data_IF_176074070427
#
_entry.id   IF_176074070427
#
_cell.length_a   1.000
_cell.length_b   1.000
_cell.length_c   1.000
_cell.angle_alpha   90.00
_cell.angle_beta   90.00
_cell.angle_gamma   90.00
#
_symmetry.space_group_name_H-M   'P 1'
#
loop_
_entity.id
_entity.type
_entity.pdbx_description
1 polymer ?
#
# COMPACT_ATOMS: atom_id res chain seq x y z
N UNK A 1 3.91 21.81 -38.31
CA UNK A 1 5.04 22.01 -37.41
C UNK A 1 4.82 20.36 -37.73
N UNK A 2 6.31 19.64 -38.01
CA UNK A 2 6.15 18.42 -37.93
C UNK A 2 7.12 17.85 -36.40
N UNK A 3 6.45 16.81 -36.19
CA UNK A 3 6.92 16.29 -34.89
C UNK A 3 7.75 15.40 -35.15
N UNK A 4 9.19 15.55 -34.27
CA UNK A 4 10.29 14.84 -34.79
C UNK A 4 9.72 13.00 -34.34
N UNK A 5 10.15 11.86 -34.85
CA UNK A 5 9.97 10.47 -34.49
C UNK A 5 10.01 10.29 -33.05
N UNK A 6 11.56 10.76 -32.01
CA UNK A 6 11.48 10.63 -31.03
C UNK A 6 10.66 10.68 -30.06
N UNK A 7 9.71 12.03 -30.14
CA UNK A 7 9.04 12.30 -29.27
C UNK A 7 8.00 11.69 -29.34
N UNK A 8 7.39 11.06 -30.20
CA UNK A 8 6.38 10.22 -30.32
C UNK A 8 6.64 8.85 -29.33
N UNK A 9 7.86 8.39 -29.63
CA UNK A 9 8.70 7.12 -28.65
C UNK A 9 9.00 7.35 -26.92
N UNK A 10 9.38 8.40 -26.71
CA UNK A 10 9.74 9.01 -25.48
C UNK A 10 8.19 9.10 -24.56
N UNK A 11 6.74 9.29 -25.70
CA UNK A 11 5.83 9.68 -24.95
C UNK A 11 4.68 7.83 -24.64
N UNK A 12 5.06 7.43 -25.69
CA UNK A 12 4.91 5.73 -25.67
C UNK A 12 5.31 5.16 -24.66
N UNK A 13 6.89 5.35 -24.00
CA UNK A 13 7.78 4.78 -23.26
C UNK A 13 7.03 5.70 -21.34
N UNK A 14 6.50 6.95 -21.50
CA UNK A 14 5.89 7.20 -20.57
C UNK A 14 4.46 6.65 -19.93
N UNK A 15 4.12 6.88 -21.17
CA UNK A 15 3.13 6.34 -20.90
C UNK A 15 2.71 4.99 -20.85
N UNK A 16 3.27 3.74 -21.01
CA UNK A 16 3.51 2.20 -20.73
C UNK A 16 4.14 1.99 -19.43
N UNK A 17 5.06 3.42 -18.91
CA UNK A 17 5.39 3.04 -17.24
C UNK A 17 4.16 3.54 -16.05
N UNK A 18 3.75 4.56 -16.74
CA UNK A 18 2.53 4.58 -15.82
C UNK A 18 1.20 3.98 -15.96
N UNK A 19 0.68 3.26 -16.60
CA UNK A 19 0.13 1.82 -17.17
C UNK A 19 0.75 1.11 -16.42
N UNK A 20 2.12 0.41 -16.30
CA UNK A 20 2.35 -0.42 -15.32
C UNK A 20 2.23 -0.43 -13.83
N UNK A 21 2.64 1.18 -13.32
CA UNK A 21 2.46 1.73 -12.14
C UNK A 21 1.11 1.46 -11.64
N UNK A 22 0.28 1.80 -12.66
CA UNK A 22 -1.54 1.96 -12.23
C UNK A 22 -1.79 0.65 -12.23
N UNK A 23 -1.58 -0.78 -12.90
CA UNK A 23 -1.99 -1.93 -12.98
C UNK A 23 -1.47 -2.46 -11.57
N UNK A 24 -0.27 -2.16 -11.12
CA UNK A 24 0.50 -2.74 -10.27
C UNK A 24 0.11 -2.15 -8.75
N UNK A 25 -0.76 -0.98 -8.63
CA UNK A 25 -1.07 -0.49 -7.15
C UNK A 25 -2.47 -1.45 -6.41
N UNK A 26 -2.52 -1.74 -5.09
CA UNK A 26 -3.61 -2.72 -4.50
C UNK A 26 -4.80 -2.00 -4.44
N UNK A 27 -5.43 -3.13 -5.25
CA UNK A 27 -7.02 -2.69 -5.35
C UNK A 27 -7.91 -2.98 -4.35
N UNK A 28 -7.53 -3.72 -3.54
CA UNK A 28 -8.49 -4.52 -2.35
C UNK A 28 -7.43 -3.64 -1.00
N UNK A 29 -8.37 -3.79 -0.01
CA UNK A 29 -7.88 -3.33 1.06
C UNK A 29 -7.05 -4.24 1.71
N UNK A 30 -7.70 -5.84 1.12
CA UNK A 30 -6.51 -7.05 1.84
C UNK A 30 -5.18 -7.43 1.02
N UNK A 31 -5.22 -6.82 -0.38
CA UNK A 31 -3.95 -6.70 -1.10
C UNK A 31 -3.06 -5.53 -0.45
N UNK A 32 -3.50 -4.12 0.11
CA UNK A 32 -3.30 -2.83 0.71
C UNK A 32 -2.82 -3.52 1.63
N UNK A 33 -3.14 -4.57 2.36
CA UNK A 33 -2.25 -4.94 4.21
C UNK A 33 -1.32 -5.89 3.64
N UNK A 34 -1.67 -6.89 2.64
CA UNK A 34 -0.39 -7.93 2.18
C UNK A 34 0.70 -7.10 1.83
N UNK A 35 0.62 -6.10 0.63
CA UNK A 35 1.48 -5.97 0.11
C UNK A 35 2.41 -4.66 1.00
N UNK A 36 1.58 -3.99 1.55
CA UNK A 36 1.94 -2.92 2.81
C UNK A 36 2.74 -3.69 3.92
N UNK A 37 2.19 -4.38 4.69
CA UNK A 37 2.05 -4.71 5.97
C UNK A 37 3.88 -5.63 5.84
N UNK A 38 3.33 -6.61 4.71
CA UNK A 38 4.50 -7.42 4.27
C UNK A 38 5.94 -7.22 3.62
N UNK A 39 6.02 -5.99 3.37
CA UNK A 39 7.56 -5.35 2.41
C UNK A 39 8.55 -5.66 3.56
N UNK A 40 8.63 -5.38 4.68
CA UNK A 40 9.47 -5.58 5.80
C UNK A 40 9.64 -6.44 6.47
N UNK A 41 8.74 -7.59 6.38
CA UNK A 41 8.99 -9.12 7.34
C UNK A 41 7.62 -9.75 6.97
N UNK A 42 7.27 -11.08 7.20
CA UNK A 42 6.15 -11.81 7.29
C UNK A 42 5.35 -11.14 7.81
N UNK A 43 4.00 -11.65 7.66
CA UNK A 43 2.64 -11.08 8.29
C UNK A 43 2.45 -11.84 9.53
N UNK A 44 2.35 -11.42 10.71
CA UNK A 44 2.49 -12.06 12.09
C UNK A 44 1.15 -12.75 12.20
N UNK A 45 0.99 -13.56 12.84
CA UNK A 45 -0.42 -13.91 13.44
C UNK A 45 -1.38 -12.68 14.11
N UNK A 46 -2.17 -12.06 14.17
CA UNK A 46 -3.32 -10.76 14.89
C UNK A 46 -3.96 -11.42 15.93
N UNK A 47 -4.19 -12.88 15.81
CA UNK A 47 -5.47 -13.25 16.90
C UNK A 47 -5.20 -12.99 18.52
N UNK A 48 -3.98 -13.09 18.46
CA UNK A 48 -3.67 -12.26 20.08
C UNK A 48 -4.39 -10.70 20.53
N UNK A 49 -4.50 -9.91 19.47
CA UNK A 49 -4.83 -8.74 19.29
C UNK A 49 -6.03 -8.31 19.90
N UNK A 50 -6.35 -7.32 20.24
CA UNK A 50 -7.74 -6.87 20.29
C UNK A 50 -7.73 -6.21 19.94
N UNK A 51 -9.46 -5.43 19.38
CA UNK A 51 -9.91 -4.68 18.14
C UNK A 51 -9.11 -2.90 18.51
N UNK A 52 -9.17 -2.71 19.96
CA UNK A 52 -8.82 -1.27 20.18
C UNK A 52 -6.90 -1.02 20.08
N UNK A 53 -6.29 -2.47 20.07
CA UNK A 53 -4.80 -2.32 20.08
C UNK A 53 -4.71 -2.10 18.27
N UNK A 54 -5.18 -2.28 17.39
CA UNK A 54 -4.86 -1.91 15.96
C UNK A 54 -4.03 -0.86 15.46
N UNK A 55 -5.05 -0.20 15.96
CA UNK A 55 -4.72 1.59 15.36
C UNK A 55 -3.31 1.87 16.47
N UNK A 56 -2.69 1.41 17.48
CA UNK A 56 -1.94 2.15 17.88
C UNK A 56 -0.92 0.95 17.76
N UNK A 57 -1.25 -0.41 16.76
CA UNK A 57 0.21 -1.22 16.30
C UNK A 57 0.28 -0.49 14.86
N UNK A 58 -0.63 -0.12 14.13
CA UNK A 58 -0.40 0.51 12.94
C UNK A 58 0.54 1.76 12.82
N UNK A 59 -0.09 3.09 13.86
CA UNK A 59 1.01 3.87 13.91
C UNK A 59 2.40 3.54 14.48
N UNK A 60 2.08 2.53 15.23
CA UNK A 60 3.71 2.39 16.24
C UNK A 60 4.46 1.89 14.78
N UNK A 61 3.98 1.26 14.15
CA UNK A 61 4.66 0.60 12.46
C UNK A 61 5.48 1.62 11.85
N UNK A 62 4.10 2.84 11.75
CA UNK A 62 4.68 4.09 10.76
C UNK A 62 5.68 5.06 11.21
N UNK A 63 5.48 5.17 12.60
CA UNK A 63 6.48 5.98 13.58
C UNK A 63 7.70 5.59 14.09
N UNK A 64 7.40 4.07 14.26
CA UNK A 64 9.11 3.40 14.84
C UNK A 64 9.45 2.90 14.22
N UNK A 65 8.92 2.33 13.57
CA UNK A 65 9.24 0.46 12.32
C UNK A 65 9.55 1.21 11.20
N UNK A 66 9.55 2.46 10.88
CA UNK A 66 10.10 2.92 9.34
C UNK A 66 9.11 2.92 8.14
N UNK A 67 8.09 2.26 8.55
CA UNK A 67 6.84 1.95 7.97
C UNK A 67 6.24 3.25 7.00
N UNK A 68 6.26 4.23 7.93
CA UNK A 68 5.74 5.38 7.00
C UNK A 68 6.02 5.67 5.57
N UNK A 69 7.46 5.31 5.47
CA UNK A 69 8.19 5.71 4.20
C UNK A 69 7.18 5.18 2.91
N UNK A 70 6.52 3.97 3.47
CA UNK A 70 5.71 2.98 2.14
C UNK A 70 4.16 3.40 2.72
N UNK A 71 3.94 3.47 4.13
CA UNK A 71 2.35 3.46 4.17
C UNK A 71 1.75 4.91 4.07
N UNK A 72 1.08 5.36 3.66
CA UNK A 72 0.57 6.82 3.81
C UNK A 72 -0.37 6.76 5.35
N UNK A 73 -0.75 8.31 5.71
CA UNK A 73 -1.83 8.15 6.47
C UNK A 73 -2.62 7.15 6.31
N UNK A 74 -3.40 7.64 4.94
CA UNK A 74 -4.80 6.92 4.15
C UNK A 74 -4.82 5.81 4.29
N UNK A 75 -3.60 5.04 3.85
CA UNK A 75 -3.68 3.73 4.05
C UNK A 75 -3.67 2.68 4.96
N UNK A 76 -3.26 3.57 5.94
CA UNK A 76 -3.43 3.33 7.15
C UNK A 76 -4.61 3.16 7.87
N UNK A 77 -5.22 3.71 7.60
CA UNK A 77 -6.75 3.92 8.09
C UNK A 77 -7.48 3.15 7.23
N UNK A 78 -7.13 2.78 6.11
CA UNK A 78 -7.50 1.73 5.12
C UNK A 78 -7.23 0.09 6.05
N UNK A 79 -6.00 0.00 6.00
CA UNK A 79 -5.52 -1.23 6.64
C UNK A 79 -6.17 -1.46 8.15
N UNK A 80 -5.82 -0.66 9.28
CA UNK A 80 -6.92 -0.49 10.11
C UNK A 80 -8.15 -1.00 10.37
N UNK A 81 -9.12 -0.62 9.13
CA UNK A 81 -9.99 -0.99 9.19
C UNK A 81 -10.61 -2.42 8.62
N UNK A 82 -9.85 -2.72 7.73
CA UNK A 82 -9.78 -3.81 7.11
C UNK A 82 -9.38 -4.80 8.27
N UNK A 83 -8.49 -4.64 8.98
CA UNK A 83 -8.04 -5.83 10.03
C UNK A 83 -9.18 -5.70 11.08
N UNK A 84 -9.95 -4.37 11.91
CA UNK A 84 -10.51 -4.73 12.46
C UNK A 84 -11.79 -5.60 12.31
N UNK A 85 -12.25 -5.55 10.23
CA UNK A 85 -13.16 -6.09 10.20
C UNK A 85 -13.27 -7.64 9.85
N UNK A 86 -11.82 -7.75 9.51
CA UNK A 86 -11.52 -9.52 9.77
C UNK A 86 -11.33 -9.94 10.88
N UNK A 87 -10.62 -9.42 12.14
CA UNK A 87 -10.31 -10.08 12.95
C UNK A 87 -11.70 -10.62 14.12
N UNK A 88 -12.46 -9.35 14.16
CA UNK A 88 -13.53 -9.36 15.00
C UNK A 88 -14.90 -8.59 14.43
N UNK A 89 -14.87 -9.30 13.18
CA UNK A 89 -16.29 -9.56 12.90
C UNK A 89 -16.61 -10.99 11.75
#
# INVERSE_FOLDING_TARGET
MKTKPYVLIVFAVIISLLAVNFLNQPRTPAELYKNRCGHCHDLPDLSAYKVHEIDPLIDFMRHHNGAKRIISAQEANVISAYLKKTLFN
#
